data_IF_616415985919
#
_entry.id   IF_616415985919
#
_cell.length_a   1.000
_cell.length_b   1.000
_cell.length_c   1.000
_cell.angle_alpha   90.00
_cell.angle_beta   90.00
_cell.angle_gamma   90.00
#
_symmetry.space_group_name_H-M   'P 1'
#
loop_
_entity.id
_entity.type
_entity.pdbx_description
1 polymer ?
#
# COMPACT_ATOMS: atom_id res chain seq x y z
N UNK A 1 2.15 15.10 14.61
CA UNK A 1 1.42 13.84 13.86
C UNK A 1 1.63 13.71 12.38
N UNK A 2 2.68 12.59 12.04
CA UNK A 2 2.29 12.87 10.58
C UNK A 2 0.69 12.43 10.14
N UNK A 3 0.76 13.41 8.60
CA UNK A 3 -0.92 13.48 8.20
C UNK A 3 -0.98 12.17 7.49
N UNK A 4 -2.25 11.97 8.02
CA UNK A 4 -2.46 10.45 7.43
C UNK A 4 -2.48 10.28 5.93
N UNK A 5 -2.32 11.27 4.91
CA UNK A 5 -2.53 11.77 3.53
C UNK A 5 -0.96 11.40 3.05
N UNK A 6 -0.22 11.89 3.82
CA UNK A 6 1.40 11.58 3.34
C UNK A 6 1.89 10.27 3.27
N UNK A 7 1.01 9.19 4.07
CA UNK A 7 1.52 8.18 4.39
C UNK A 7 0.54 7.25 3.30
N UNK A 8 -0.14 7.63 3.23
CA UNK A 8 -1.26 6.86 2.09
C UNK A 8 -0.43 7.05 0.91
N UNK A 9 -0.08 8.73 0.61
CA UNK A 9 0.30 8.86 -1.10
C UNK A 9 2.08 8.22 -0.85
N UNK A 10 2.64 8.39 0.38
CA UNK A 10 3.90 7.10 0.10
C UNK A 10 3.69 5.66 -0.32
N UNK A 11 2.86 5.52 0.43
CA UNK A 11 2.42 3.67 0.01
C UNK A 11 1.91 3.69 -1.57
N UNK A 12 1.21 4.55 -2.11
CA UNK A 12 0.97 4.45 -3.32
C UNK A 12 1.81 4.95 -4.82
N UNK A 13 2.62 5.98 -4.50
CA UNK A 13 4.31 5.93 -4.57
C UNK A 13 4.97 4.29 -4.88
N UNK A 14 5.02 4.18 -3.71
CA UNK A 14 5.73 3.07 -3.28
C UNK A 14 5.37 1.90 -4.46
N UNK A 15 4.30 1.69 -4.25
CA UNK A 15 3.69 0.46 -4.93
C UNK A 15 3.61 0.82 -6.93
N UNK A 16 3.94 1.80 -7.35
CA UNK A 16 3.45 3.00 -8.44
C UNK A 16 5.23 2.29 -8.88
N UNK A 17 5.58 2.72 -8.02
CA UNK A 17 7.51 2.99 -8.79
C UNK A 17 8.23 1.21 -8.66
N UNK A 18 7.61 0.66 -7.95
CA UNK A 18 8.19 -0.90 -8.15
C UNK A 18 7.07 -1.72 -8.40
N UNK A 19 6.62 -1.42 -9.57
CA UNK A 19 5.18 -1.61 -10.57
C UNK A 19 4.27 -3.32 -10.19
N UNK A 20 4.24 -2.81 -8.38
CA UNK A 20 3.28 -3.82 -7.71
C UNK A 20 1.90 -3.63 -8.22
N UNK A 21 1.40 -4.02 -9.39
CA UNK A 21 0.30 -3.25 -10.53
C UNK A 21 -1.01 -4.75 -10.41
N UNK A 22 -2.26 -4.84 -9.67
CA UNK A 22 -2.90 -5.73 -10.02
C UNK A 22 -2.60 -7.17 -10.05
N UNK A 23 -1.87 -7.77 -10.39
CA UNK A 23 -1.43 -9.28 -10.39
C UNK A 23 -0.26 -9.84 -9.98
N UNK A 24 0.64 -8.71 -9.89
CA UNK A 24 2.20 -7.68 -9.01
C UNK A 24 1.58 -7.15 -7.71
N UNK A 25 1.95 -8.02 -6.85
CA UNK A 25 2.00 -7.80 -5.40
C UNK A 25 3.16 -7.84 -4.55
N UNK A 26 3.15 -7.20 -3.42
CA UNK A 26 4.15 -7.25 -2.34
C UNK A 26 3.73 -7.58 -0.80
N UNK A 27 4.55 -8.47 0.35
CA UNK A 27 3.82 -8.75 1.45
C UNK A 27 3.80 -7.43 2.04
N UNK A 28 2.33 -6.86 2.84
CA UNK A 28 2.63 -5.61 3.66
C UNK A 28 3.68 -5.52 4.39
N UNK A 29 4.35 -6.24 4.94
CA UNK A 29 5.53 -6.09 6.00
C UNK A 29 6.64 -5.35 5.02
N UNK A 30 6.62 -5.74 3.22
CA UNK A 30 7.77 -5.08 2.82
C UNK A 30 7.42 -3.80 2.53
N UNK A 31 6.17 -3.57 2.52
CA UNK A 31 5.54 -1.66 2.31
C UNK A 31 6.41 -1.19 4.00
N UNK A 32 6.04 -1.69 4.88
CA UNK A 32 6.36 -1.00 6.44
C UNK A 32 8.12 -1.00 6.51
N UNK A 33 8.65 -1.74 5.77
CA UNK A 33 10.05 -1.78 5.93
C UNK A 33 10.60 -0.99 4.88
N UNK A 34 10.04 -1.07 3.84
CA UNK A 34 10.48 0.29 2.81
C UNK A 34 9.90 1.53 3.52
N UNK A 35 8.89 1.62 4.00
CA UNK A 35 8.15 2.96 4.71
C UNK A 35 8.85 3.23 6.41
N UNK A 36 10.09 2.91 6.69
CA UNK A 36 10.49 3.06 7.75
C UNK A 36 10.42 3.92 8.17
N UNK A 37 10.13 5.31 8.30
CA UNK A 37 10.06 6.63 8.43
C UNK A 37 8.58 6.64 9.26
N UNK A 38 8.17 5.42 9.12
CA UNK A 38 6.43 5.84 9.91
C UNK A 38 6.52 4.59 10.63
N UNK A 39 5.82 4.52 11.45
CA UNK A 39 5.36 3.28 12.55
C UNK A 39 4.54 2.37 11.14
N UNK A 40 5.13 0.84 11.49
CA UNK A 40 3.91 -0.13 11.07
C UNK A 40 2.20 -0.15 11.06
N UNK A 41 2.27 0.44 12.20
CA UNK A 41 0.78 0.71 12.82
C UNK A 41 -0.17 1.82 12.16
N UNK A 42 1.04 2.72 11.57
CA UNK A 42 0.30 3.52 11.29
C UNK A 42 0.11 3.63 9.75
N UNK A 43 1.31 3.01 8.85
CA UNK A 43 1.26 2.13 7.25
C UNK A 43 -0.02 1.33 7.34
N UNK A 44 0.06 0.56 8.29
CA UNK A 44 -1.35 -0.40 8.50
C UNK A 44 -2.75 0.12 8.38
N UNK A 45 -2.90 1.28 9.20
CA UNK A 45 -4.07 2.05 9.29
C UNK A 45 -4.37 2.43 7.88
N UNK A 46 -3.30 3.41 7.19
CA UNK A 46 -3.18 4.10 6.16
C UNK A 46 -3.55 3.08 4.69
N UNK A 47 -2.73 1.41 4.80
CA UNK A 47 -3.19 0.28 3.61
C UNK A 47 -4.74 0.11 4.04
N UNK A 48 -5.44 0.03 5.20
CA UNK A 48 -6.63 -0.24 5.41
C UNK A 48 -7.42 1.04 4.57
N UNK A 49 -7.64 2.41 5.03
CA UNK A 49 -8.27 3.23 4.04
C UNK A 49 -8.07 3.22 2.33
N UNK A 50 -6.23 2.90 2.42
CA UNK A 50 -6.42 2.93 0.68
C UNK A 50 -7.09 1.48 0.20
N UNK A 51 -7.28 0.86 1.00
CA UNK A 51 -8.60 -0.30 0.30
C UNK A 51 -9.78 0.25 0.36
N UNK A 52 -10.49 0.40 1.62
CA UNK A 52 -11.88 1.31 1.63
C UNK A 52 -11.96 2.22 0.46
N UNK A 53 -10.98 3.08 0.00
CA UNK A 53 -11.05 4.08 -0.95
C UNK A 53 -10.85 3.21 -2.72
N UNK A 54 -10.72 1.32 -2.17
CA UNK A 54 -10.39 1.15 -3.80
C UNK A 54 -8.58 1.19 -4.33
N UNK A 55 -7.59 2.13 -3.82
CA UNK A 55 -6.66 2.70 -4.27
C UNK A 55 -5.66 1.27 -4.81
N UNK A 56 -5.64 0.37 -3.45
CA UNK A 56 -5.19 -0.69 -3.82
C UNK A 56 -6.03 -1.93 -3.07
N UNK A 57 -5.66 -3.20 -3.87
CA UNK A 57 -6.16 -4.35 -3.95
C UNK A 57 -5.45 -5.04 -2.52
N UNK A 58 -6.36 -6.37 -1.97
CA UNK A 58 -5.78 -7.41 -1.07
C UNK A 58 -5.63 -8.90 -1.31
N UNK A 59 -4.20 -9.53 -1.63
CA UNK A 59 -4.50 -11.12 -1.92
C UNK A 59 -3.68 -11.32 -0.56
N UNK A 60 -4.97 -12.91 -0.67
CA UNK A 60 -4.25 -13.55 1.25
C UNK A 60 -3.88 -14.44 0.35
N UNK A 61 -2.56 -14.46 1.28
CA UNK A 61 -1.35 -15.87 1.02
C UNK A 61 -1.30 -16.53 1.79
N UNK A 62 -0.79 -17.66 1.91
CA UNK A 62 -0.19 -18.37 3.13
C UNK A 62 1.01 -17.98 4.05
N UNK A 63 1.26 -16.78 3.91
CA UNK A 63 2.26 -15.88 4.52
C UNK A 63 1.51 -14.83 5.26
N UNK A 64 0.67 -14.49 4.51
CA UNK A 64 -0.44 -13.31 5.09
C UNK A 64 -0.81 -12.27 3.47
N UNK A 65 -1.29 -11.52 4.09
CA UNK A 65 -1.59 -10.61 2.94
C UNK A 65 -1.14 -9.58 2.26
N UNK A 66 -0.56 -10.06 1.28
CA UNK A 66 -0.06 -8.73 0.17
C UNK A 66 -1.09 -8.19 -0.49
N UNK A 67 -0.43 -6.74 -0.77
CA UNK A 67 -0.81 -5.84 -1.42
C UNK A 67 -0.62 -5.10 -2.80
N UNK A 68 -1.36 -4.47 -3.33
CA UNK A 68 -1.19 -4.23 -4.82
C UNK A 68 -1.85 -2.91 -5.12
N UNK A 69 -1.64 -2.26 -6.14
CA UNK A 69 -2.15 -0.51 -6.80
C UNK A 69 -3.55 -1.34 -7.75
N UNK A 70 -4.69 -0.77 -7.34
CA UNK A 70 -5.53 -0.93 -8.35
C UNK A 70 -4.97 -0.61 -9.66
N UNK A 71 -5.25 -1.00 -11.00
CA UNK A 71 -4.67 -0.34 -11.96
C UNK A 71 -5.75 1.15 -12.42
N UNK A 72 -6.98 0.50 -11.75
CA UNK A 72 -8.03 1.59 -12.47
C UNK A 72 -8.00 2.79 -11.78
N UNK A 73 -6.83 2.37 -10.37
CA UNK A 73 -6.61 3.90 -9.84
C UNK A 73 -5.31 4.81 -10.46
N UNK A 74 -4.21 4.07 -11.21
CA UNK A 74 -3.31 4.62 -11.46
C UNK A 74 -2.97 6.26 -12.13
N UNK A 75 -4.31 6.50 -12.57
CA UNK A 75 -3.98 7.94 -13.26
C UNK A 75 -4.14 8.83 -12.19
N UNK A 76 -4.61 8.06 -11.12
CA UNK A 76 -5.12 9.40 -9.76
C UNK A 76 -3.73 9.13 -8.87
N UNK A 77 -2.53 9.07 -9.41
CA UNK A 77 -1.33 8.86 -8.42
C UNK A 77 0.17 9.79 -8.75
#
# INVERSE_FOLDING_TARGET
MKNNQEIEKSILLFLYKNNYIGKKNTPKENVCHKLNVYSCKDVNKSLKNLYKKEYVGIHLTNHGPDVYLAPSKIMEI
#
